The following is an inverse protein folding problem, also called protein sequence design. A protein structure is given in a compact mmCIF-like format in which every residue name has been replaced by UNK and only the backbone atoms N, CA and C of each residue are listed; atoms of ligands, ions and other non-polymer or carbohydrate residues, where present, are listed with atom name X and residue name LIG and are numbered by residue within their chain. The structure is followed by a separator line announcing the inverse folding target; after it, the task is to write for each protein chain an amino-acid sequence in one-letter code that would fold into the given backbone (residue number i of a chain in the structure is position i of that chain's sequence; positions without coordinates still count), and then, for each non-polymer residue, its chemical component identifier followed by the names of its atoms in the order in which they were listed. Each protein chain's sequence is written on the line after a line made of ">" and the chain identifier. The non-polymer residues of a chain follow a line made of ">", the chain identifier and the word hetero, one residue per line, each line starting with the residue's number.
data_IF_347327991912
#
_entry.id   IF_347327991912
#
_cell.length_a   1.000
_cell.length_b   1.000
_cell.length_c   1.000
_cell.angle_alpha   90.00
_cell.angle_beta   90.00
_cell.angle_gamma   90.00
#
_symmetry.space_group_name_H-M   'P 1'
#
loop_
_entity.id
_entity.type
_entity.pdbx_description
1 polymer ?
#
# COMPACT_ATOMS: atom_id res chain seq x y z
N UNK A 1 -15.93 -13.31 23.41
CA UNK A 1 -15.19 -12.36 22.84
C UNK A 1 -15.50 -12.25 21.44
N UNK A 2 -15.68 -10.80 21.35
CA UNK A 2 -16.33 -10.77 19.68
C UNK A 2 -14.75 -10.54 19.35
N UNK A 3 -14.74 -11.10 18.22
CA UNK A 3 -13.53 -11.30 16.99
C UNK A 3 -13.44 -10.47 16.40
N UNK A 4 -13.04 -9.49 16.43
CA UNK A 4 -13.06 -7.86 15.16
C UNK A 4 -13.20 -8.79 13.68
N UNK A 5 -13.65 -9.00 13.13
CA UNK A 5 -14.18 -9.84 11.85
C UNK A 5 -13.82 -8.04 11.22
N UNK A 6 -13.00 -8.01 10.11
CA UNK A 6 -13.06 -7.21 9.13
C UNK A 6 -11.76 -6.25 9.13
N UNK A 7 -11.62 -5.19 8.26
CA UNK A 7 -10.20 -4.78 7.60
C UNK A 7 -10.38 -3.67 8.85
N UNK A 8 -8.97 -3.18 9.49
CA UNK A 8 -9.18 -2.29 10.17
C UNK A 8 -7.19 -1.34 9.38
N UNK A 9 -7.45 -0.65 9.09
CA UNK A 9 -6.68 -0.14 8.20
C UNK A 9 -5.98 0.74 8.73
N UNK A 10 -4.64 0.38 8.48
CA UNK A 10 -3.44 1.13 9.41
C UNK A 10 -3.01 2.44 8.68
N UNK A 11 -2.50 2.38 7.49
CA UNK A 11 -2.07 3.14 6.50
C UNK A 11 -2.10 3.20 5.01
N UNK A 12 -2.42 3.99 4.71
CA UNK A 12 -2.52 3.86 2.95
C UNK A 12 -1.26 5.16 2.22
N UNK A 13 -0.95 4.76 1.16
CA UNK A 13 -0.13 5.03 -0.41
C UNK A 13 -0.79 5.90 -0.63
N UNK A 14 -1.17 7.03 -0.64
CA UNK A 14 -1.73 8.06 -1.97
C UNK A 14 -1.05 8.51 -2.62
N UNK A 15 0.30 8.84 -2.15
CA UNK A 15 1.38 8.96 -3.39
C UNK A 15 1.68 8.45 -4.23
N UNK A 16 1.42 7.02 -4.00
CA UNK A 16 1.75 5.92 -4.94
C UNK A 16 0.72 5.78 -5.97
N UNK A 17 -0.52 5.87 -5.77
CA UNK A 17 -1.74 6.16 -6.54
C UNK A 17 -1.88 7.34 -7.42
N UNK A 18 -0.68 8.39 -7.51
CA UNK A 18 -0.88 9.43 -7.91
C UNK A 18 0.13 9.37 -8.68
N UNK A 19 1.56 8.72 -8.41
CA UNK A 19 2.51 8.90 -8.95
C UNK A 19 2.86 7.38 -10.08
N UNK A 20 2.13 6.12 -9.95
CA UNK A 20 2.20 5.08 -10.68
C UNK A 20 0.76 5.14 -11.14
N UNK A 21 0.60 3.88 -12.43
CA UNK A 21 -0.55 3.67 -13.11
C UNK A 21 -0.63 1.90 -12.86
N UNK A 22 -1.47 1.76 -11.76
CA UNK A 22 -1.50 0.39 -10.94
C UNK A 22 -2.22 -0.48 -12.11
N UNK A 23 -1.52 -1.24 -12.27
CA UNK A 23 -1.88 -2.54 -13.15
C UNK A 23 -2.18 -3.73 -12.62
N UNK A 24 -2.18 -3.65 -11.62
CA UNK A 24 -2.67 -5.73 -11.04
C UNK A 24 -2.50 -5.12 -9.39
N UNK A 25 -3.45 -6.03 -8.08
CA UNK A 25 -3.19 -5.49 -6.99
C UNK A 25 -3.38 -6.91 -6.17
N UNK A 26 -2.33 -7.38 -5.30
CA UNK A 26 -2.06 -9.11 -4.75
C UNK A 26 -2.22 -8.19 -3.01
N UNK A 27 -3.15 -9.01 -2.46
CA UNK A 27 -3.01 -9.27 -1.22
C UNK A 27 -2.28 -10.23 -0.36
N UNK A 28 -1.22 -9.20 0.35
CA UNK A 28 0.00 -10.09 0.76
C UNK A 28 -0.06 -10.21 1.81
N UNK A 29 0.41 -11.26 2.98
CA UNK A 29 1.36 -11.07 4.52
C UNK A 29 2.44 -10.58 4.22
N UNK A 30 2.78 -10.08 5.67
CA UNK A 30 4.38 -9.58 6.01
C UNK A 30 4.81 -10.63 7.05
N UNK A 31 6.00 -10.68 7.12
CA UNK A 31 6.88 -11.39 8.41
C UNK A 31 7.34 -10.32 9.17
N UNK A 32 6.74 -10.18 10.12
CA UNK A 32 6.67 -8.90 11.09
C UNK A 32 7.34 -9.76 12.27
N UNK A 33 7.94 -8.46 13.12
CA UNK A 33 8.19 -8.91 14.56
C UNK A 33 6.69 -8.60 15.91
N UNK A 34 7.12 -9.15 16.75
CA UNK A 34 6.15 -8.28 17.39
C UNK A 34 5.95 -6.70 17.93
N UNK A 35 7.32 -6.43 17.79
CA UNK A 35 6.89 -5.36 18.19
C UNK A 35 6.58 -4.15 17.22
N UNK A 36 6.81 -4.58 15.58
CA UNK A 36 6.56 -4.07 14.26
C UNK A 36 4.73 -4.28 14.54
N UNK A 37 4.29 -5.58 14.87
CA UNK A 37 2.74 -5.44 15.19
C UNK A 37 2.42 -4.58 15.90
N UNK A 38 3.11 -4.45 17.26
CA UNK A 38 2.36 -3.34 18.24
C UNK A 38 2.20 -2.14 17.79
N UNK A 39 3.16 -1.92 17.12
CA UNK A 39 2.92 -0.50 16.42
C UNK A 39 2.10 0.02 15.46
N UNK A 40 1.69 -1.38 14.62
CA UNK A 40 0.64 -1.21 13.85
C UNK A 40 -0.71 -1.33 14.39
N UNK A 41 -0.48 -1.60 15.37
CA UNK A 41 -1.73 -1.76 16.19
C UNK A 41 -2.23 -0.30 16.72
N UNK A 42 -0.94 0.44 16.74
CA UNK A 42 -1.17 1.75 17.32
C UNK A 42 -1.60 2.84 16.00
N UNK A 43 -1.66 2.33 15.30
CA UNK A 43 -1.67 2.95 14.26
C UNK A 43 -0.64 3.87 12.75
N UNK A 44 0.58 2.85 13.53
CA UNK A 44 1.82 4.10 13.27
C UNK A 44 2.62 3.36 11.79
N UNK A 45 2.33 3.62 10.85
CA UNK A 45 3.44 3.18 9.97
C UNK A 45 3.04 4.03 8.65
N UNK A 46 4.00 4.41 7.73
CA UNK A 46 4.38 5.24 6.50
C UNK A 46 4.62 4.06 5.44
N UNK A 47 4.17 4.75 4.17
CA UNK A 47 4.19 3.62 3.04
C UNK A 47 4.99 4.27 2.27
N UNK A 48 5.03 6.21 2.28
CA UNK A 48 5.60 6.70 1.22
C UNK A 48 6.98 6.42 0.37
N UNK A 49 7.84 6.17 0.89
CA UNK A 49 8.84 5.54 0.46
C UNK A 49 9.49 3.89 -0.12
N UNK A 50 7.99 3.34 0.31
CA UNK A 50 7.68 1.78 0.45
C UNK A 50 7.60 1.41 -0.98
N UNK A 51 8.46 0.02 -1.22
CA UNK A 51 8.35 -0.31 -2.85
C UNK A 51 9.12 -2.08 -2.40
N UNK A 52 8.50 -2.75 -3.22
CA UNK A 52 8.89 -4.58 -2.85
C UNK A 52 10.44 -4.84 -4.51
N UNK A 53 10.95 -5.33 -3.99
CA UNK A 53 11.54 -6.21 -4.98
C UNK A 53 11.94 -7.62 -4.99
N UNK A 54 12.11 -8.62 -6.29
CA UNK A 54 12.24 -9.65 -6.07
C UNK A 54 13.81 -10.12 -5.71
N UNK A 55 13.99 -10.94 -4.69
CA UNK A 55 15.50 -11.33 -4.53
C UNK A 55 15.36 -12.75 -4.49
N UNK A 56 15.88 -13.83 -5.61
CA UNK A 56 16.25 -15.09 -4.87
C UNK A 56 14.94 -15.72 -5.01
N UNK A 57 14.02 -15.37 -5.68
CA UNK A 57 13.01 -15.89 -5.85
C UNK A 57 11.97 -15.41 -4.77
N UNK A 58 11.88 -14.63 -4.05
CA UNK A 58 11.29 -14.31 -3.03
C UNK A 58 11.28 -12.37 -3.00
N UNK A 59 10.12 -12.25 -2.42
CA UNK A 59 9.30 -11.14 -2.75
C UNK A 59 10.01 -10.01 -0.97
N UNK A 60 10.46 -9.18 -1.06
CA UNK A 60 10.95 -8.49 -0.08
C UNK A 60 10.35 -6.95 -0.12
N UNK A 61 9.82 -6.43 1.18
CA UNK A 61 9.37 -5.08 0.90
C UNK A 61 10.24 -3.96 1.84
N UNK A 62 10.87 -3.06 0.88
CA UNK A 62 11.71 -2.38 1.58
C UNK A 62 11.33 -0.87 1.83
N UNK A 63 11.69 0.29 2.81
CA UNK A 63 11.22 1.31 2.93
C UNK A 63 10.52 1.46 3.57
N UNK A 64 9.49 0.97 4.32
CA UNK A 64 8.24 0.80 4.52
C UNK A 64 8.61 1.48 6.11
N UNK A 65 8.79 2.53 6.83
CA UNK A 65 8.72 2.54 8.07
C UNK A 65 7.61 2.63 9.00
N UNK A 66 8.15 1.41 10.25
CA UNK A 66 7.07 1.05 11.06
C UNK A 66 8.06 1.83 12.30
N UNK A 67 7.66 2.51 13.18
CA UNK A 67 8.33 3.26 14.09
C UNK A 67 8.70 2.15 15.33
N UNK A 68 9.72 2.87 15.75
CA UNK A 68 9.57 1.70 16.98
C UNK A 68 8.23 2.02 17.81
N UNK A 69 8.41 0.42 19.07
CA UNK A 69 7.11 0.49 20.11
C UNK A 69 7.93 1.44 21.38
N UNK A 70 7.04 2.33 21.61
CA UNK A 70 7.37 2.95 22.82
C UNK A 70 7.77 2.57 23.80
N UNK A 71 6.82 1.63 24.26
CA UNK A 71 7.02 0.56 25.50
C UNK A 71 8.01 -0.62 25.39
N UNK A 72 8.48 -0.50 23.90
CA UNK A 72 9.55 -1.82 23.90
C UNK A 72 10.60 -1.59 24.43
N UNK A 73 12.00 -2.53 24.79
CA UNK A 73 13.05 -2.29 25.58
C UNK A 73 14.02 -2.58 24.42
N UNK A 74 15.24 -2.94 24.53
CA UNK A 74 16.36 -3.24 23.91
C UNK A 74 16.17 -4.29 23.15
N UNK A 75 14.96 -4.99 22.98
CA UNK A 75 14.85 -6.08 21.62
C UNK A 75 13.49 -5.50 20.40
N UNK A 76 13.71 -3.97 20.39
CA UNK A 76 12.43 -3.32 19.70
C UNK A 76 13.52 -3.59 17.65
N UNK A 77 12.35 -3.18 16.89
CA UNK A 77 12.97 -3.69 15.63
C UNK A 77 13.58 -2.22 15.14
N UNK A 78 14.14 -2.72 13.64
CA UNK A 78 14.67 -1.11 12.68
C UNK A 78 13.53 -0.84 12.29
N UNK A 79 13.22 0.45 12.41
CA UNK A 79 12.49 0.84 11.39
C UNK A 79 11.77 0.90 9.92
N UNK A 80 12.90 0.89 9.45
CA UNK A 80 13.27 0.87 7.92
C UNK A 80 13.51 -0.21 7.30
N UNK A 81 13.57 -1.25 8.67
CA UNK A 81 14.34 -2.92 7.60
C UNK A 81 13.66 -3.42 6.52
N UNK A 82 14.25 -4.42 6.07
CA UNK A 82 13.69 -5.35 4.42
C UNK A 82 12.85 -6.33 5.36
N UNK A 83 11.60 -6.55 4.69
CA UNK A 83 10.74 -7.31 5.67
C UNK A 83 9.86 -8.33 4.39
N UNK A 84 9.64 -9.95 4.56
CA UNK A 84 9.78 -10.73 4.14
C UNK A 84 7.77 -10.55 3.40
N UNK A 85 7.47 -10.50 1.97
CA UNK A 85 6.08 -10.05 1.56
C UNK A 85 5.75 -12.09 1.57
N UNK A 86 5.19 -12.44 2.51
CA UNK A 86 4.39 -13.88 1.97
C UNK A 86 3.31 -13.90 0.92
N UNK A 87 3.24 -14.49 0.01
CA UNK A 87 3.06 -14.41 -1.35
C UNK A 87 2.85 -16.42 -1.91
N UNK A 88 2.01 -16.89 -2.73
CA UNK A 88 1.76 -17.98 -2.67
C UNK A 88 2.65 -17.97 -4.45
N UNK A 89 3.52 -19.21 -4.01
CA UNK A 89 4.48 -19.32 -5.00
C UNK A 89 4.60 -18.90 -6.68
N UNK A 90 3.11 -19.19 -6.77
CA UNK A 90 2.61 -18.74 -8.14
C UNK A 90 2.70 -17.53 -8.87
N UNK A 91 2.03 -16.79 -7.52
CA UNK A 91 2.31 -15.17 -7.93
C UNK A 91 3.44 -14.79 -7.99
N UNK A 92 4.23 -14.94 -6.79
CA UNK A 92 5.50 -14.99 -7.33
C UNK A 92 5.92 -15.30 -8.87
N UNK A 93 6.29 -16.45 -9.31
CA UNK A 93 6.43 -16.55 -10.32
C UNK A 93 5.99 -15.98 -11.43
N UNK A 94 4.64 -15.22 -11.19
CA UNK A 94 3.72 -14.45 -12.48
C UNK A 94 4.57 -13.08 -12.34
N UNK A 95 4.89 -12.57 -11.16
CA UNK A 95 5.41 -11.19 -10.84
C UNK A 95 6.93 -11.45 -11.73
N UNK A 96 7.83 -12.29 -11.15
CA UNK A 96 8.85 -12.32 -11.70
C UNK A 96 8.94 -12.30 -13.60
N UNK A 97 7.94 -13.12 -13.89
CA UNK A 97 7.99 -12.86 -15.20
C UNK A 97 7.24 -11.06 -15.62
N UNK A 98 6.20 -10.60 -15.28
CA UNK A 98 6.08 -9.49 -15.56
C UNK A 98 7.20 -8.45 -15.36
N UNK A 99 7.86 -8.33 -13.97
CA UNK A 99 8.70 -7.33 -13.80
C UNK A 99 10.03 -7.90 -15.11
N UNK A 100 10.74 -8.88 -15.60
CA UNK A 100 11.47 -8.85 -16.02
C UNK A 100 11.14 -7.93 -17.66
N UNK A 101 10.10 -7.28 -18.13
CA UNK A 101 9.65 -6.27 -18.92
C UNK A 101 10.36 -5.30 -18.91
N UNK A 102 10.74 -4.96 -17.73
CA UNK A 102 10.89 -3.58 -17.28
C UNK A 102 10.27 -2.51 -17.41
N UNK A 103 10.16 -1.24 -16.76
CA UNK A 103 8.92 -0.49 -16.34
C UNK A 103 8.38 -0.51 -15.43
N UNK A 104 8.25 -1.53 -14.47
CA UNK A 104 7.28 -1.97 -14.05
C UNK A 104 8.05 -2.34 -12.81
N UNK A 105 7.36 -1.57 -11.47
CA UNK A 105 7.83 -1.58 -10.04
C UNK A 105 6.74 -2.17 -9.05
N UNK A 106 7.09 -2.34 -7.72
CA UNK A 106 5.86 -3.25 -6.82
C UNK A 106 5.62 -2.16 -5.75
N UNK A 107 4.87 -1.87 -5.49
CA UNK A 107 4.57 -0.47 -4.44
C UNK A 107 3.60 -0.77 -3.87
N UNK A 108 3.17 -0.90 -2.35
CA UNK A 108 2.40 -1.09 -1.31
C UNK A 108 1.41 -0.01 -1.27
N UNK A 109 0.46 -0.33 -1.44
CA UNK A 109 -0.78 0.60 -1.56
C UNK A 109 -1.30 1.00 -0.35
N UNK A 110 -1.78 0.15 0.54
CA UNK A 110 -2.18 0.25 2.08
C UNK A 110 -1.61 -0.82 2.67
N UNK A 111 -1.68 -0.75 4.05
CA UNK A 111 -1.74 -1.86 5.32
C UNK A 111 -2.46 -1.83 6.24
N UNK A 112 -3.15 -3.12 6.83
CA UNK A 112 -4.41 -3.60 7.27
C UNK A 112 -4.46 -4.58 8.13
N UNK A 113 -5.24 -5.02 9.09
CA UNK A 113 -5.41 -5.96 9.98
C UNK A 113 -6.60 -6.50 9.17
N UNK A 114 -6.65 -7.61 8.90
CA UNK A 114 -7.26 -8.55 8.38
C UNK A 114 -7.91 -9.72 9.49
N UNK A 115 -8.72 -9.92 10.07
CA UNK A 115 -8.58 -11.05 10.82
C UNK A 115 -7.70 -11.50 12.24
N UNK A 116 -7.35 -10.33 12.41
CA UNK A 116 -6.12 -10.31 13.38
C UNK A 116 -4.57 -10.38 12.72
N UNK A 117 -4.75 -10.75 11.40
CA UNK A 117 -4.02 -10.69 11.22
C UNK A 117 -3.16 -9.37 9.88
N UNK A 118 -1.51 -8.98 10.16
CA UNK A 118 -1.15 -7.98 8.91
C UNK A 118 -1.73 -8.47 7.79
N UNK A 119 -1.89 -7.63 6.76
CA UNK A 119 -1.89 -8.02 5.51
C UNK A 119 -1.34 -6.14 4.38
N UNK A 120 -1.40 -6.45 3.39
CA UNK A 120 -1.08 -5.34 2.64
C UNK A 120 -1.34 -5.33 1.32
N UNK A 121 -2.08 -4.58 0.54
CA UNK A 121 -2.08 -4.50 -0.66
C UNK A 121 -0.92 -3.99 -1.35
N UNK A 122 -0.37 -5.11 -2.65
CA UNK A 122 0.64 -4.62 -3.28
C UNK A 122 0.08 -4.44 -4.84
N UNK A 123 1.05 -3.69 -5.19
CA UNK A 123 0.43 -2.96 -6.61
C UNK A 123 1.65 -3.51 -7.57
N UNK A 124 1.49 -3.73 -8.31
CA UNK A 124 2.12 -4.10 -9.92
C UNK A 124 2.05 -2.71 -10.65
N UNK A 125 2.73 -1.78 -10.78
CA UNK A 125 2.77 -0.19 -11.09
C UNK A 125 3.51 -0.02 -12.34
N UNK A 126 3.33 0.81 -13.13
CA UNK A 126 4.18 1.57 -13.71
C UNK A 126 3.95 2.92 -13.84
N UNK A 127 5.46 3.66 -13.27
CA UNK A 127 6.07 4.87 -13.04
C UNK A 127 5.03 6.25 -14.41
N UNK A 128 4.28 7.10 -13.88
CA UNK A 128 3.91 7.61 -14.68
C UNK A 128 4.43 9.19 -14.79
N UNK A 129 4.60 9.48 -16.44
CA UNK A 129 5.08 10.39 -16.76
C UNK A 129 4.60 11.92 -16.04
N UNK A 130 5.53 12.95 -16.10
CA UNK A 130 4.70 13.90 -16.01
C UNK A 130 3.71 14.56 -16.31
N UNK A 131 3.32 14.46 -18.22
CA UNK A 131 2.28 14.69 -18.37
C UNK A 131 0.83 13.94 -18.17
N UNK A 132 1.18 12.47 -18.15
CA UNK A 132 0.40 11.57 -17.34
C UNK A 132 -0.42 12.24 -16.04
N UNK A 133 0.36 12.57 -15.03
CA UNK A 133 0.37 12.83 -13.83
C UNK A 133 -1.17 14.29 -13.65
N UNK A 134 -0.53 14.90 -14.77
CA UNK A 134 -1.22 16.61 -15.24
C UNK A 134 -2.77 15.86 -15.54
N UNK A 135 -2.63 15.09 -16.48
CA UNK A 135 -4.00 14.85 -17.05
C UNK A 135 -5.16 13.96 -15.79
N UNK A 136 -4.54 13.40 -14.93
CA UNK A 136 -5.11 12.65 -13.98
C UNK A 136 -5.56 13.65 -13.34
N UNK A 137 -4.80 14.70 -12.85
CA UNK A 137 -5.51 15.77 -12.24
C UNK A 137 -6.51 17.01 -12.51
N UNK A 138 -6.31 17.03 -13.60
CA UNK A 138 -7.34 17.67 -13.92
C UNK A 138 -8.51 16.69 -14.36
N UNK A 139 -8.94 15.81 -14.95
CA UNK A 139 -10.00 14.90 -15.05
C UNK A 139 -10.49 14.82 -13.34
N UNK A 140 -9.52 14.97 -12.24
CA UNK A 140 -10.57 14.95 -10.65
C UNK A 140 -11.35 16.11 -10.90
N UNK A 141 -10.10 17.11 -10.96
CA UNK A 141 -11.19 18.34 -10.51
C UNK A 141 -12.39 18.73 -11.64
N UNK A 142 -12.62 18.23 -12.84
CA UNK A 142 -13.30 18.22 -13.72
C UNK A 142 -14.21 17.88 -13.38
N UNK A 143 -14.19 15.98 -13.04
CA UNK A 143 -14.99 15.29 -11.89
C UNK A 143 -15.68 16.21 -10.73
N UNK A 144 -14.60 16.77 -10.22
CA UNK A 144 -15.57 17.47 -8.90
C UNK A 144 -16.37 18.94 -8.77
N UNK A 145 -16.46 19.27 -9.97
CA UNK A 145 -16.76 20.66 -10.40
C UNK A 145 -18.27 20.16 -11.13
N UNK A 146 -18.14 19.20 -11.79
CA UNK A 146 -19.62 18.70 -12.59
C UNK A 146 -20.40 17.79 -11.24
N UNK A 147 -19.63 17.06 -10.54
CA UNK A 147 -20.32 16.36 -9.03
C UNK A 147 -20.93 17.87 -8.13
N UNK A 148 -20.18 18.55 -8.18
CA UNK A 148 -20.90 20.50 -7.44
C UNK A 148 -21.64 21.20 -8.33
N UNK A 149 -21.89 21.28 -9.33
CA UNK A 149 -22.63 21.44 -10.70
C UNK A 149 -24.34 20.47 -10.37
N UNK A 150 -23.98 19.48 -10.23
CA UNK A 150 -25.06 18.64 -10.05
C UNK A 150 -26.18 18.75 -9.08
N UNK A 151 -24.98 18.54 -7.62
CA UNK A 151 -25.28 18.59 -6.52
C UNK A 151 -26.85 20.17 -5.78
N UNK A 152 -25.78 21.51 -7.02
CA UNK A 152 -26.40 22.36 -6.79
C UNK A 152 -27.73 22.62 -7.27
N UNK A 153 -27.87 21.61 -8.85
CA UNK A 153 -29.09 21.72 -9.66
C UNK A 153 -30.02 21.12 -8.69
N UNK A 154 -29.39 19.70 -8.51
CA UNK A 154 -30.72 19.17 -7.26
C UNK A 154 -31.31 19.57 -6.46
N UNK A 155 -30.71 20.68 -5.67
CA UNK A 155 -31.18 21.41 -4.11
C UNK A 155 -32.00 22.37 -4.64
N UNK A 156 -31.45 23.04 -5.98
CA UNK A 156 -32.71 24.23 -6.25
C UNK A 156 -34.10 23.99 -7.22
N UNK A 157 -34.23 22.58 -7.26
CA UNK A 157 -35.24 21.88 -7.62
C UNK A 157 -36.32 21.50 -6.38
N UNK A 158 -36.25 21.95 -5.09
CA UNK A 158 -37.06 22.24 -4.05
C UNK A 158 -37.87 22.69 -4.30
#
# INVERSE_FOLDING_TARGET
>A
MVKQQGHKLVAQNKKARHDYSILDTYEVGLALTGTEVKSLRAGRASLVDGFASIDDGEVWLQHVHIPEYVQGTWTNHTPRRKRKVLMHRSEIDKLIGKTKEGGLTLVPLDLYFKDGKVKATLALAKGKKAYDKRQDLAERDSRREIQKAFGRYVKGRR
#
